data_IF_664408542605
#
_entry.id   IF_664408542605
#
_cell.length_a   1.000
_cell.length_b   1.000
_cell.length_c   1.000
_cell.angle_alpha   90.00
_cell.angle_beta   90.00
_cell.angle_gamma   90.00
#
_symmetry.space_group_name_H-M   'P 1'
#
loop_
_entity.id
_entity.type
_entity.pdbx_description
1 polymer ?
#
# COMPACT_ATOMS: atom_id res chain seq x y z
N UNK A 1 26.21 -1.55 16.99
CA UNK A 1 26.09 -2.09 15.65
C UNK A 1 26.96 -0.58 15.52
N UNK A 2 26.10 0.66 15.57
CA UNK A 2 26.56 2.25 15.61
C UNK A 2 27.83 2.28 16.59
N UNK A 3 28.04 1.77 17.56
CA UNK A 3 29.13 2.03 18.50
C UNK A 3 30.51 1.42 17.47
N UNK A 4 30.37 0.12 17.12
CA UNK A 4 31.33 -0.29 16.41
C UNK A 4 32.02 0.47 15.14
N UNK A 5 30.64 0.88 14.40
CA UNK A 5 31.13 2.20 13.22
C UNK A 5 32.07 3.25 13.61
N UNK A 6 31.62 3.52 14.96
CA UNK A 6 32.43 4.97 15.80
C UNK A 6 33.48 4.66 15.75
N UNK A 7 33.78 3.52 16.36
CA UNK A 7 34.88 2.81 17.46
C UNK A 7 36.09 2.01 16.07
N UNK A 8 35.30 2.32 14.87
CA UNK A 8 36.42 2.02 13.31
C UNK A 8 36.83 0.49 13.68
N UNK A 9 35.71 -0.56 14.58
CA UNK A 9 35.57 -2.25 14.58
C UNK A 9 35.00 -2.55 13.49
N UNK A 10 34.24 -1.40 12.96
CA UNK A 10 33.37 -1.89 11.50
C UNK A 10 33.30 -1.02 10.65
N UNK A 11 34.05 -1.22 9.37
CA UNK A 11 34.06 0.15 8.33
C UNK A 11 32.80 0.77 7.73
N UNK A 12 32.01 -0.75 7.27
CA UNK A 12 30.52 -0.14 6.55
C UNK A 12 29.33 -0.93 7.28
N UNK A 13 28.50 0.30 6.94
CA UNK A 13 27.24 -0.52 7.34
C UNK A 13 26.35 -0.07 6.11
N UNK A 14 26.06 -1.33 5.38
CA UNK A 14 24.73 -1.17 4.30
C UNK A 14 23.60 -0.74 4.59
N UNK A 15 23.44 -1.48 5.84
CA UNK A 15 22.11 -0.80 6.30
C UNK A 15 21.06 0.49 6.56
N UNK A 16 20.20 1.02 6.37
CA UNK A 16 19.62 2.17 6.25
C UNK A 16 19.62 2.46 7.65
N UNK A 17 20.44 3.41 8.29
CA UNK A 17 20.18 3.53 10.09
C UNK A 17 20.05 5.20 9.59
N UNK A 18 19.22 6.04 10.16
CA UNK A 18 18.63 7.28 10.25
C UNK A 18 19.46 7.21 11.66
N UNK A 19 20.05 8.25 11.86
CA UNK A 19 21.01 8.48 13.57
C UNK A 19 20.75 10.43 13.42
N UNK A 20 20.09 10.63 14.78
CA UNK A 20 20.25 11.84 14.95
C UNK A 20 20.82 12.31 15.31
N UNK A 21 21.98 12.09 16.17
CA UNK A 21 23.47 12.47 16.53
C UNK A 21 24.80 12.45 16.14
N UNK A 22 25.21 13.54 15.86
CA UNK A 22 26.46 13.80 15.16
C UNK A 22 27.52 12.72 16.30
N UNK A 23 27.43 11.33 15.44
CA UNK A 23 28.53 10.55 15.51
C UNK A 23 29.51 10.59 14.62
N UNK A 24 30.74 10.24 14.86
CA UNK A 24 31.98 10.11 14.10
C UNK A 24 31.88 8.90 12.96
N UNK A 25 31.20 9.23 11.91
CA UNK A 25 30.89 8.57 11.23
C UNK A 25 30.28 9.28 9.56
N UNK A 26 31.33 9.06 8.36
CA UNK A 26 31.12 9.39 7.14
C UNK A 26 29.66 8.70 6.64
N UNK A 27 28.87 9.81 5.75
CA UNK A 27 28.04 9.07 4.83
C UNK A 27 28.04 9.51 3.31
N UNK A 28 27.99 8.31 2.48
CA UNK A 28 27.57 8.32 0.95
C UNK A 28 25.98 8.52 1.24
N UNK A 29 25.80 9.49 0.08
CA UNK A 29 24.21 9.86 -0.21
C UNK A 29 23.55 9.25 -1.38
N UNK A 30 23.22 8.66 -2.04
CA UNK A 30 22.32 7.95 -2.78
C UNK A 30 21.21 9.83 -3.47
N UNK A 31 21.19 9.56 -4.87
CA UNK A 31 20.22 10.56 -5.35
C UNK A 31 19.06 10.58 -5.18
N UNK A 32 18.33 9.37 -4.93
CA UNK A 32 16.99 9.64 -4.62
C UNK A 32 16.48 9.49 -3.31
N UNK A 33 15.59 10.02 -2.65
CA UNK A 33 14.76 9.78 -1.74
C UNK A 33 13.41 9.06 -1.67
N UNK A 34 14.02 8.17 -0.39
CA UNK A 34 13.04 7.15 0.19
C UNK A 34 11.26 8.03 0.70
N UNK A 35 10.09 7.57 -0.33
CA UNK A 35 9.08 7.95 0.24
C UNK A 35 8.44 7.42 1.24
N UNK A 36 7.73 7.94 2.27
CA UNK A 36 7.14 6.84 3.48
C UNK A 36 5.43 7.04 2.72
N UNK A 37 4.96 5.94 3.53
CA UNK A 37 3.48 6.25 2.50
C UNK A 37 2.88 5.03 4.03
N UNK A 38 1.00 5.33 4.13
CA UNK A 38 0.35 4.42 4.54
C UNK A 38 0.27 3.27 3.98
N UNK A 39 0.69 1.91 4.28
CA UNK A 39 0.44 1.04 3.93
C UNK A 39 -1.24 0.28 4.81
N UNK A 40 -2.01 0.03 4.34
CA UNK A 40 -2.71 -1.09 4.66
C UNK A 40 -3.53 -1.96 3.96
N UNK A 41 -3.61 -3.36 4.22
CA UNK A 41 -3.97 -4.36 4.03
C UNK A 41 -5.55 -4.13 3.31
N UNK A 42 -5.75 -4.21 2.32
CA UNK A 42 -6.91 -3.77 1.07
C UNK A 42 -8.20 -4.89 2.13
N UNK A 43 -8.49 -4.29 2.92
CA UNK A 43 -10.10 -4.46 3.06
C UNK A 43 -11.05 -4.76 2.12
N UNK A 44 -10.89 -6.08 1.67
CA UNK A 44 -12.07 -6.62 0.84
C UNK A 44 -13.07 -6.95 1.30
N UNK A 45 -14.22 -6.40 1.43
CA UNK A 45 -15.51 -6.57 0.97
C UNK A 45 -16.02 -6.78 -0.76
N UNK A 46 -16.38 -8.61 -0.79
CA UNK A 46 -16.83 -8.41 -2.41
C UNK A 46 -17.79 -9.19 -1.94
N UNK A 47 -19.24 -9.16 -2.34
CA UNK A 47 -19.69 -10.26 -2.99
C UNK A 47 -19.42 -10.57 -4.54
N UNK A 48 -19.44 -11.63 -4.72
CA UNK A 48 -19.47 -12.45 -5.70
C UNK A 48 -20.57 -12.63 -6.86
N UNK A 49 -20.69 -11.08 -7.35
CA UNK A 49 -22.00 -11.25 -8.16
C UNK A 49 -22.28 -12.46 -9.66
N UNK A 50 -20.74 -13.23 -9.82
CA UNK A 50 -20.99 -13.87 -11.00
C UNK A 50 -22.07 -15.21 -11.02
N UNK A 51 -22.53 -15.59 -9.57
CA UNK A 51 -23.04 -16.40 -9.72
C UNK A 51 -24.86 -16.13 -9.85
N UNK A 52 -25.45 -14.50 -10.44
CA UNK A 52 -26.64 -14.33 -11.28
C UNK A 52 -26.67 -14.40 -12.11
N UNK A 53 -26.10 -15.25 -12.99
CA UNK A 53 -26.45 -14.48 -14.64
C UNK A 53 -26.87 -16.30 -15.03
N UNK A 54 -27.09 -16.81 -14.70
CA UNK A 54 -27.92 -18.52 -15.33
C UNK A 54 -29.19 -18.03 -15.26
N UNK A 55 -29.57 -18.85 -16.62
CA UNK A 55 -30.94 -18.38 -17.17
C UNK A 55 -32.12 -18.96 -16.37
N UNK A 56 -32.54 -18.44 -15.01
CA UNK A 56 -33.51 -18.66 -14.21
C UNK A 56 -35.23 -18.12 -14.22
N UNK A 57 -36.22 -18.76 -13.75
CA UNK A 57 -37.19 -18.64 -13.96
C UNK A 57 -37.82 -17.12 -13.51
N UNK A 58 -38.74 -16.33 -14.08
CA UNK A 58 -38.80 -14.49 -13.44
C UNK A 58 -38.92 -15.43 -11.80
N UNK A 59 -39.34 -15.94 -11.29
CA UNK A 59 -39.66 -15.88 -9.99
C UNK A 59 -38.64 -16.11 -9.12
N UNK A 60 -37.53 -16.33 -9.80
CA UNK A 60 -36.28 -16.62 -8.94
C UNK A 60 -35.47 -15.31 -8.84
N UNK A 61 -35.75 -14.11 -10.11
CA UNK A 61 -35.16 -12.58 -10.26
C UNK A 61 -35.81 -11.81 -9.42
N UNK A 62 -37.29 -12.79 -8.63
CA UNK A 62 -37.50 -11.56 -7.48
C UNK A 62 -37.07 -11.90 -6.33
N UNK A 63 -36.39 -13.05 -5.80
CA UNK A 63 -35.53 -13.63 -5.08
C UNK A 63 -34.53 -12.80 -4.89
N UNK A 64 -33.93 -13.07 -6.20
CA UNK A 64 -32.20 -12.48 -6.25
C UNK A 64 -32.75 -10.65 -6.10
N UNK A 65 -34.01 -10.20 -6.47
CA UNK A 65 -33.80 -8.46 -6.54
C UNK A 65 -34.06 -8.49 -5.01
N UNK A 66 -34.97 -8.96 -4.03
CA UNK A 66 -35.04 -9.27 -2.64
C UNK A 66 -33.75 -9.85 -1.85
N UNK A 67 -32.98 -10.54 -1.98
CA UNK A 67 -31.66 -10.79 -1.91
C UNK A 67 -30.58 -10.00 -2.00
N UNK A 68 -30.82 -9.46 -3.03
CA UNK A 68 -29.72 -8.62 -3.51
C UNK A 68 -29.97 -6.79 -2.57
N UNK A 69 -31.20 -6.73 -2.60
CA UNK A 69 -31.89 -5.37 -2.05
C UNK A 69 -31.24 -5.75 -0.31
N UNK A 70 -31.54 -6.77 0.02
CA UNK A 70 -31.13 -7.18 1.66
C UNK A 70 -29.39 -7.12 1.64
N UNK A 71 -29.26 -7.68 0.84
CA UNK A 71 -27.20 -7.31 0.87
C UNK A 71 -26.76 -6.21 0.70
N UNK A 72 -27.24 -5.54 -0.26
CA UNK A 72 -27.02 -4.19 -0.16
C UNK A 72 -26.96 -3.34 0.74
N UNK A 73 -28.61 -3.29 1.85
CA UNK A 73 -28.68 -2.91 2.70
C UNK A 73 -28.18 -3.33 3.79
N UNK A 74 -27.32 -4.64 3.90
CA UNK A 74 -26.56 -5.11 4.76
C UNK A 74 -24.87 -5.01 4.96
N UNK A 75 -24.58 -4.32 3.93
CA UNK A 75 -23.10 -4.59 3.23
C UNK A 75 -22.62 -3.20 2.85
N UNK A 76 -22.17 -3.11 4.15
CA UNK A 76 -21.91 -1.11 4.18
C UNK A 76 -20.27 -0.80 3.47
N UNK A 77 -20.68 -1.01 1.98
CA UNK A 77 -19.24 -1.17 0.95
C UNK A 77 -18.11 0.10 1.85
N UNK A 78 -17.23 -0.82 2.69
CA UNK A 78 -16.52 0.06 3.06
C UNK A 78 -15.37 0.50 1.98
N UNK A 79 -15.42 1.82 1.24
CA UNK A 79 -14.27 2.48 0.28
C UNK A 79 -13.25 2.48 1.41
N UNK A 80 -11.79 2.09 0.64
CA UNK A 80 -10.48 1.86 0.94
C UNK A 80 -10.23 3.61 1.23
N UNK A 81 -9.52 4.40 1.94
CA UNK A 81 -9.19 5.75 1.49
C UNK A 81 -8.31 5.57 0.63
N UNK A 82 -8.09 6.76 -0.05
CA UNK A 82 -6.96 6.90 -1.09
C UNK A 82 -6.03 8.09 -0.85
N UNK A 83 -6.49 8.60 -0.01
CA UNK A 83 -5.65 9.87 0.38
C UNK A 83 -5.29 9.82 2.28
N UNK A 84 -4.80 10.46 2.45
CA UNK A 84 -4.39 10.81 3.93
C UNK A 84 -5.26 11.37 5.10
N UNK A 85 -6.01 12.32 4.18
CA UNK A 85 -6.79 13.28 4.74
C UNK A 85 -8.48 12.12 4.87
N UNK A 86 -8.74 11.50 4.14
CA UNK A 86 -9.75 10.03 4.01
C UNK A 86 -9.30 9.46 5.41
N UNK A 87 -8.11 8.73 5.29
CA UNK A 87 -7.55 7.68 6.79
C UNK A 87 -7.71 8.10 7.71
N UNK A 88 -7.14 9.68 8.02
CA UNK A 88 -7.33 10.40 9.65
C UNK A 88 -8.73 10.57 10.21
N UNK A 89 -9.55 10.95 8.86
CA UNK A 89 -11.34 10.76 9.23
C UNK A 89 -11.64 9.44 9.33
N UNK A 90 -11.43 8.06 9.28
CA UNK A 90 -11.85 7.08 9.41
C UNK A 90 -11.29 6.69 10.90
N UNK A 91 -10.39 7.43 11.62
CA UNK A 91 -9.87 7.18 12.83
C UNK A 91 -9.28 6.01 13.20
N UNK A 92 -8.65 5.29 12.22
CA UNK A 92 -8.16 3.79 12.10
C UNK A 92 -6.83 4.06 13.00
N UNK A 93 -6.12 3.27 13.83
CA UNK A 93 -5.02 2.85 14.02
C UNK A 93 -4.17 2.63 13.32
N UNK A 94 -3.04 3.45 13.76
CA UNK A 94 -1.87 3.53 13.04
C UNK A 94 -0.71 2.94 13.36
N UNK A 95 0.03 1.90 13.25
CA UNK A 95 1.15 0.87 13.12
C UNK A 95 2.64 1.26 13.16
N UNK A 96 2.75 1.54 14.08
CA UNK A 96 4.50 2.46 13.91
C UNK A 96 5.76 1.50 14.49
N UNK A 97 6.82 1.50 13.51
CA UNK A 97 7.83 0.56 13.71
C UNK A 97 8.58 1.61 15.23
N UNK A 98 9.18 0.49 15.58
CA UNK A 98 9.98 1.06 16.79
C UNK A 98 11.52 2.15 16.48
N UNK A 99 11.60 3.41 16.26
CA UNK A 99 12.59 4.39 15.48
C UNK A 99 11.94 5.11 14.45
N UNK A 100 10.64 4.90 13.68
CA UNK A 100 10.03 5.99 12.89
C UNK A 100 9.53 7.16 13.70
N UNK A 101 9.19 6.89 14.81
CA UNK A 101 8.57 8.41 15.40
C UNK A 101 8.78 9.75 15.58
N UNK A 102 10.43 9.57 15.06
CA UNK A 102 10.76 10.85 15.01
C UNK A 102 10.51 11.95 13.89
N UNK A 103 10.34 11.10 13.14
CA UNK A 103 10.17 11.34 11.10
C UNK A 103 8.74 11.32 11.02
N UNK A 104 7.78 11.59 11.55
CA UNK A 104 6.46 10.80 11.57
C UNK A 104 5.99 12.57 11.23
N UNK A 105 5.07 13.09 10.49
CA UNK A 105 4.47 14.54 10.77
C UNK A 105 3.34 14.64 11.78
N UNK A 106 3.58 15.62 12.58
CA UNK A 106 2.80 15.57 13.49
C UNK A 106 0.80 15.37 13.96
N UNK A 107 0.64 16.15 12.65
CA UNK A 107 -0.52 15.18 12.09
C UNK A 107 -1.20 13.60 12.80
N UNK A 108 -0.32 13.08 12.12
CA UNK A 108 -0.47 11.13 12.28
C UNK A 108 -0.10 10.77 13.70
N UNK A 109 1.01 11.96 14.59
CA UNK A 109 1.07 11.68 15.94
C UNK A 109 -0.52 11.10 16.52
N UNK A 110 -1.24 11.48 16.73
CA UNK A 110 -2.14 11.39 17.48
C UNK A 110 -3.01 9.82 17.28
N UNK A 111 -3.19 9.39 16.07
CA UNK A 111 -3.53 8.19 15.87
C UNK A 111 -3.00 6.75 15.67
N UNK A 112 -1.44 7.45 15.91
CA UNK A 112 -0.38 6.45 16.24
C UNK A 112 -0.33 5.47 17.52
N UNK A 113 -0.09 4.39 17.28
CA UNK A 113 0.56 3.31 18.07
C UNK A 113 1.86 2.95 17.96
N UNK A 114 2.26 2.90 18.67
CA UNK A 114 4.06 2.22 18.81
C UNK A 114 3.99 0.89 19.14
N UNK A 115 4.52 0.42 18.23
CA UNK A 115 4.57 -1.35 18.34
C UNK A 115 5.89 -1.71 19.40
N UNK A 116 5.82 -2.78 19.56
CA UNK A 116 6.46 -3.26 20.60
C UNK A 116 7.50 -3.83 19.75
N UNK A 117 9.16 -3.62 20.52
CA UNK A 117 10.15 -3.90 19.23
C UNK A 117 10.09 -5.93 19.40
N UNK A 118 9.63 -6.91 20.03
CA UNK A 118 9.10 -7.74 19.69
C UNK A 118 8.57 -8.15 18.77
N UNK A 119 7.59 -7.06 18.00
CA UNK A 119 6.19 -7.45 16.75
C UNK A 119 7.51 -7.29 15.90
N UNK A 120 7.15 -8.62 14.49
CA UNK A 120 7.56 -8.62 13.52
C UNK A 120 6.93 -7.83 12.53
N UNK A 121 7.82 -7.10 11.54
CA UNK A 121 7.43 -6.28 10.33
C UNK A 121 6.14 -6.77 9.70
N UNK A 122 6.26 -8.64 10.13
CA UNK A 122 5.40 -9.23 9.05
C UNK A 122 3.97 -9.11 10.20
N UNK A 123 4.32 -8.60 11.45
CA UNK A 123 2.64 -8.79 12.32
C UNK A 123 2.36 -7.42 12.26
N UNK A 124 2.98 -6.32 11.78
CA UNK A 124 2.89 -4.77 11.25
C UNK A 124 1.99 -4.96 9.97
N UNK A 125 2.15 -5.79 8.78
CA UNK A 125 1.47 -5.67 7.48
C UNK A 125 -0.44 -5.97 7.54
N UNK A 126 -0.87 -6.72 8.40
CA UNK A 126 -1.96 -6.92 9.09
C UNK A 126 -3.08 -5.84 9.64
N UNK A 127 -2.07 -4.86 9.86
CA UNK A 127 -2.56 -3.50 9.85
C UNK A 127 -2.31 -2.37 9.60
N UNK A 128 -2.55 -1.12 9.30
CA UNK A 128 -2.50 0.21 9.03
C UNK A 128 -1.36 0.63 9.63
N UNK A 129 -0.26 0.61 8.54
CA UNK A 129 1.61 1.23 8.89
C UNK A 129 2.03 1.62 8.01
N UNK A 130 3.27 2.50 8.86
CA UNK A 130 4.36 3.55 8.14
C UNK A 130 5.44 2.77 7.21
N UNK A 131 5.56 2.33 6.18
CA UNK A 131 6.75 1.90 5.11
C UNK A 131 6.95 2.63 4.28
N UNK A 132 7.74 2.16 3.23
CA UNK A 132 8.14 2.62 2.14
C UNK A 132 7.19 2.31 1.50
N UNK A 133 6.87 3.65 0.19
CA UNK A 133 5.98 3.49 -0.55
C UNK A 133 6.00 1.92 -1.74
N UNK A 134 7.29 2.08 -1.75
CA UNK A 134 7.69 0.75 -2.65
C UNK A 134 7.18 -0.73 -1.89
N UNK A 135 7.19 -1.00 -0.73
CA UNK A 135 6.94 -2.55 0.14
C UNK A 135 5.88 -2.52 -0.16
N UNK A 136 5.18 -2.15 -0.24
CA UNK A 136 3.17 -2.30 -0.66
C UNK A 136 3.79 -3.32 -2.15
N UNK A 137 3.97 -2.96 -3.18
CA UNK A 137 4.59 -3.10 -4.43
C UNK A 137 5.14 -4.24 -4.66
N UNK A 138 6.37 -4.52 -3.48
CA UNK A 138 7.38 -6.26 -3.29
C UNK A 138 6.63 -6.75 -2.68
N UNK A 139 5.83 -6.57 -1.50
CA UNK A 139 5.02 -7.63 -0.86
C UNK A 139 3.97 -8.14 -1.63
N UNK A 140 3.36 -7.40 -2.74
CA UNK A 140 2.10 -7.78 -3.69
C UNK A 140 2.64 -8.59 -4.57
N UNK A 141 4.00 -8.35 -5.13
CA UNK A 141 4.86 -9.09 -6.52
C UNK A 141 5.31 -9.96 -5.77
N UNK A 142 5.48 -10.17 -4.58
CA UNK A 142 6.36 -11.23 -4.39
C UNK A 142 7.50 -11.85 -5.08
N UNK A 143 8.52 -10.83 -5.64
CA UNK A 143 9.36 -11.71 -6.70
C UNK A 143 9.94 -12.45 -6.25
N UNK A 144 10.67 -12.61 -4.99
CA UNK A 144 11.55 -13.82 -4.04
C UNK A 144 10.66 -15.19 -3.84
N UNK A 145 9.16 -15.04 -4.23
CA UNK A 145 8.15 -16.02 -3.83
C UNK A 145 8.92 -16.36 -2.04
N UNK A 146 9.02 -15.48 -1.10
CA UNK A 146 8.53 -15.71 -0.22
C UNK A 146 7.01 -16.04 0.58
N UNK A 147 7.25 -16.43 1.75
CA UNK A 147 5.61 -17.52 2.65
C UNK A 147 5.26 -15.35 2.42
N UNK A 148 4.51 -14.93 2.49
CA UNK A 148 3.94 -13.45 2.99
C UNK A 148 2.65 -13.92 3.95
N UNK A 149 3.37 -12.97 5.06
CA UNK A 149 1.91 -13.22 6.19
C UNK A 149 0.75 -12.72 5.73
N UNK A 150 0.65 -11.70 5.22
CA UNK A 150 -0.39 -11.07 4.69
C UNK A 150 -1.43 -11.50 3.41
N UNK A 151 -2.44 -12.43 4.00
CA UNK A 151 -3.16 -12.87 2.91
C UNK A 151 -3.64 -11.93 2.20
N UNK A 152 -3.91 -10.69 2.51
CA UNK A 152 -4.86 -9.99 2.09
C UNK A 152 -3.43 -8.73 1.11
N UNK A 153 -3.99 -8.01 -0.14
CA UNK A 153 -3.29 -7.64 -1.01
C UNK A 153 -2.68 -6.12 0.09
N UNK A 154 -1.89 -5.51 -0.31
CA UNK A 154 -1.16 -4.08 0.59
C UNK A 154 -1.70 -2.89 -0.54
N UNK A 155 -2.07 -1.95 0.00
CA UNK A 155 -2.25 -0.58 -0.75
C UNK A 155 -1.18 0.34 0.04
N UNK A 156 -0.87 1.04 -0.91
CA UNK A 156 0.19 2.37 -0.40
C UNK A 156 -1.05 4.18 -0.64
N UNK A 157 -1.49 4.43 0.53
CA UNK A 157 -2.05 5.79 -0.07
C UNK A 157 -1.36 7.00 -0.71
N UNK A 158 -1.45 7.57 -1.41
CA UNK A 158 -0.91 8.67 -2.11
C UNK A 158 -1.63 10.18 -1.48
N UNK A 159 -0.41 11.03 -1.49
CA UNK A 159 0.57 11.27 -1.52
C UNK A 159 1.47 10.83 -0.44
N UNK A 160 2.58 10.35 -0.67
CA UNK A 160 3.17 9.82 0.38
C UNK A 160 3.67 10.97 1.66
N UNK A 161 3.34 10.71 2.68
CA UNK A 161 3.68 11.28 4.16
C UNK A 161 5.17 12.05 4.24
N UNK A 162 5.95 11.62 4.23
CA UNK A 162 7.47 12.47 4.46
C UNK A 162 8.72 11.34 2.90
N UNK A 163 9.76 12.03 2.80
CA UNK A 163 10.82 11.73 2.58
C UNK A 163 11.31 11.29 3.22
N UNK A 164 12.47 10.66 2.96
CA UNK A 164 14.10 10.45 3.50
C UNK A 164 15.30 10.70 2.62
N UNK A 165 16.33 11.04 2.33
CA UNK A 165 17.40 10.41 1.61
C UNK A 165 17.91 9.19 2.36
N UNK A 166 18.27 8.74 1.80
CA UNK A 166 18.97 7.06 1.81
C UNK A 166 21.15 7.66 1.77
N UNK A 167 21.42 7.00 3.65
CA UNK A 167 22.64 7.35 3.05
C UNK A 167 23.35 5.36 3.84
N UNK A 168 24.06 5.66 2.75
CA UNK A 168 25.15 4.27 3.57
C UNK A 168 26.07 4.33 4.81
N UNK A 169 26.23 4.31 5.84
CA UNK A 169 27.62 4.75 6.56
C UNK A 169 28.85 4.17 6.65
N UNK A 170 29.70 4.79 6.61
CA UNK A 170 31.13 4.64 6.33
C UNK A 170 31.82 5.11 8.26
N UNK A 171 32.58 4.10 8.53
CA UNK A 171 33.90 4.79 9.53
C UNK A 171 34.42 6.01 8.99
N UNK A 172 34.46 7.10 9.56
CA UNK A 172 34.91 8.48 9.42
C UNK A 172 35.93 8.46 8.57
N UNK A 173 37.07 7.22 9.20
CA UNK A 173 38.59 7.65 8.24
C UNK A 173 38.33 6.03 6.96
N UNK A 174 37.48 6.04 6.94
CA UNK A 174 37.55 4.65 5.20
C UNK A 174 37.81 5.06 4.21
N UNK A 175 38.61 4.83 3.92
CA UNK A 175 38.84 5.25 2.50
C UNK A 175 38.20 4.90 1.18
N UNK A 176 37.08 3.86 1.78
CA UNK A 176 36.30 3.34 0.47
C UNK A 176 35.18 4.13 0.44
N UNK A 177 35.20 5.49 1.37
CA UNK A 177 33.55 6.30 1.28
C UNK A 177 33.50 7.19 -0.32
N UNK A 178 34.71 7.59 -0.50
CA UNK A 178 35.14 8.43 -2.03
C UNK A 178 34.53 7.97 -3.24
N UNK A 179 35.35 6.30 -3.23
CA UNK A 179 35.19 5.72 -4.07
C UNK A 179 33.82 5.26 -4.17
N UNK A 180 33.35 4.55 -3.23
CA UNK A 180 31.53 4.44 -3.25
C UNK A 180 30.57 5.29 -3.48
N UNK A 181 30.94 6.69 -3.21
CA UNK A 181 30.39 7.93 -3.85
C UNK A 181 30.54 7.96 -5.37
N UNK A 182 31.60 8.21 -6.22
CA UNK A 182 31.55 7.88 -7.19
C UNK A 182 31.00 7.28 -8.28
N UNK A 183 30.85 5.69 -7.76
CA UNK A 183 30.48 4.25 -7.93
C UNK A 183 29.04 4.52 -8.60
N UNK A 184 28.65 4.86 -6.76
CA UNK A 184 27.22 5.22 -6.59
C UNK A 184 26.43 6.10 -7.65
N UNK A 185 26.96 7.37 -8.04
CA UNK A 185 26.79 8.36 -8.63
C UNK A 185 27.05 7.67 -10.00
N UNK A 186 27.81 7.03 -10.54
CA UNK A 186 28.44 6.15 -12.14
C UNK A 186 27.07 5.31 -12.35
N UNK A 187 26.47 4.29 -11.65
CA UNK A 187 25.48 3.45 -11.31
C UNK A 187 24.26 4.29 -11.84
N UNK A 188 23.73 5.73 -10.90
CA UNK A 188 22.55 5.89 -11.41
C UNK A 188 22.64 6.58 -12.49
N UNK A 189 23.52 7.03 -13.03
CA UNK A 189 24.21 8.17 -14.55
C UNK A 189 23.80 6.94 -15.71
N UNK A 190 24.15 5.67 -15.48
CA UNK A 190 24.53 4.69 -16.14
C UNK A 190 23.24 4.24 -16.56
N UNK A 191 21.96 4.55 -15.48
CA UNK A 191 20.62 3.64 -15.32
C UNK A 191 20.77 2.13 -14.74
N UNK A 192 21.69 1.76 -14.42
CA UNK A 192 21.83 0.79 -13.36
C UNK A 192 20.82 0.34 -12.25
N UNK A 193 20.69 1.39 -11.94
CA UNK A 193 20.07 1.80 -10.58
C UNK A 193 18.49 2.08 -10.96
N UNK A 194 17.46 2.19 -12.60
CA UNK A 194 16.49 2.19 -12.25
C UNK A 194 16.26 0.93 -12.93
N UNK A 195 17.11 0.41 -13.71
CA UNK A 195 16.82 -1.11 -13.99
C UNK A 195 17.03 -2.11 -12.86
N UNK A 196 17.62 -2.32 -11.86
CA UNK A 196 17.36 -2.80 -10.92
C UNK A 196 16.56 -2.93 -9.95
N UNK A 197 16.12 -1.61 -9.96
CA UNK A 197 15.02 -1.27 -8.76
C UNK A 197 13.88 -1.96 -10.15
N UNK A 198 13.25 -1.57 -10.87
CA UNK A 198 12.55 -2.16 -11.78
C UNK A 198 12.07 -3.68 -12.11
N UNK A 199 13.19 -4.10 -11.61
CA UNK A 199 13.64 -5.89 -11.49
C UNK A 199 12.98 -6.16 -10.40
N UNK A 200 13.32 -5.58 -9.10
CA UNK A 200 12.99 -5.80 -7.40
C UNK A 200 11.42 -5.23 -7.30
N UNK A 201 10.99 -3.83 -8.25
CA UNK A 201 9.40 -3.45 -7.70
C UNK A 201 8.73 -3.17 -9.46
N UNK A 202 8.24 -4.32 -9.94
CA UNK A 202 8.14 -4.31 -10.95
C UNK A 202 6.50 -3.48 -10.74
N UNK A 203 6.54 -2.85 -11.54
CA UNK A 203 5.20 -1.88 -11.73
C UNK A 203 4.07 -2.55 -12.33
N UNK A 204 4.19 -3.21 -13.60
CA UNK A 204 3.85 -3.78 -14.67
C UNK A 204 2.56 -5.12 -14.15
N UNK A 205 3.30 -6.45 -13.23
CA UNK A 205 2.75 -7.04 -12.85
C UNK A 205 1.65 -6.68 -11.59
N UNK A 206 1.98 -5.14 -11.00
CA UNK A 206 0.81 -4.81 -9.93
C UNK A 206 0.25 -4.11 -10.98
N UNK A 207 0.22 -3.77 -12.20
CA UNK A 207 -1.13 -2.68 -12.60
C UNK A 207 -1.90 -3.51 -13.55
N UNK A 208 -1.40 -4.43 -14.32
CA UNK A 208 -2.10 -5.92 -14.78
C UNK A 208 -3.02 -6.78 -13.72
N UNK A 209 -2.69 -6.76 -12.62
CA UNK A 209 -3.33 -7.89 -11.51
C UNK A 209 -4.33 -6.82 -11.17
N UNK A 210 -4.21 -5.47 -11.12
CA UNK A 210 -5.02 -3.71 -10.70
C UNK A 210 -5.81 -4.08 -11.59
N UNK A 211 -5.66 -4.04 -12.93
CA UNK A 211 -6.64 -4.00 -14.26
C UNK A 211 -7.77 -5.00 -14.10
N UNK A 212 -7.00 -6.32 -14.38
CA UNK A 212 -7.66 -7.90 -14.45
C UNK A 212 -8.78 -7.23 -13.01
N UNK A 213 -8.21 -6.96 -11.71
CA UNK A 213 -8.66 -6.74 -10.25
C UNK A 213 -10.08 -6.22 -10.72
N UNK A 214 -9.89 -4.80 -11.23
CA UNK A 214 -10.63 -3.71 -11.55
C UNK A 214 -12.28 -4.29 -12.23
N UNK A 215 -11.41 -5.22 -13.49
CA UNK A 215 -12.44 -5.35 -14.90
C UNK A 215 -13.69 -6.32 -14.16
N UNK A 216 -12.70 -6.92 -12.55
CA UNK A 216 -13.63 -7.73 -12.32
C UNK A 216 -14.43 -7.25 -10.74
N UNK A 217 -14.82 -6.13 -10.76
CA UNK A 217 -15.61 -5.62 -9.56
C UNK A 217 -16.53 -4.90 -10.65
N UNK A 218 -17.80 -5.29 -10.04
CA UNK A 218 -19.23 -4.89 -10.99
C UNK A 218 -19.30 -3.96 -9.51
N UNK A 219 -19.10 -2.50 -10.14
CA UNK A 219 -19.31 -0.87 -8.85
C UNK A 219 -21.04 -1.45 -9.68
N UNK A 220 -21.70 -0.19 -8.18
CA UNK A 220 -22.85 -0.06 -8.12
C UNK A 220 -22.90 0.66 -9.42
N UNK A 221 -22.39 1.96 -9.55
CA UNK A 221 -21.98 2.32 -10.89
C UNK A 221 -22.23 2.02 -12.19
N UNK A 222 -21.85 0.57 -12.52
CA UNK A 222 -21.73 -0.04 -13.29
C UNK A 222 -23.02 -0.88 -13.47
N UNK A 223 -24.36 -0.52 -12.48
CA UNK A 223 -25.33 -0.92 -12.32
C UNK A 223 -26.79 0.39 -12.48
N UNK A 224 -25.87 1.35 -13.14
CA UNK A 224 -27.02 2.35 -12.93
C UNK A 224 -27.81 1.76 -14.58
N UNK A 225 -26.93 1.69 -15.49
CA UNK A 225 -27.80 1.59 -16.60
C UNK A 225 -28.94 0.22 -16.48
N UNK A 226 -28.39 -0.85 -15.22
CA UNK A 226 -29.71 -1.56 -15.46
C UNK A 226 -30.75 -1.20 -14.41
N UNK A 227 -30.54 -0.17 -13.91
CA UNK A 227 -31.44 0.61 -12.61
C UNK A 227 -32.41 1.16 -13.30
N UNK A 228 -32.16 1.90 -14.62
CA UNK A 228 -32.52 2.75 -15.33
C UNK A 228 -33.91 1.77 -16.46
N UNK A 229 -33.03 0.67 -17.11
CA UNK A 229 -33.68 -0.56 -17.51
C UNK A 229 -35.35 -0.91 -16.89
N UNK A 230 -35.16 -1.00 -15.46
CA UNK A 230 -36.22 -1.67 -14.71
C UNK A 230 -37.21 -0.48 -14.03
N UNK A 231 -36.60 1.27 -14.40
CA UNK A 231 -37.21 1.87 -13.78
C UNK A 231 -38.50 2.91 -15.40
N UNK A 232 -37.79 2.34 -16.39
CA UNK A 232 -38.25 2.13 -17.74
C UNK A 232 -39.87 1.33 -17.69
N UNK A 233 -39.28 0.27 -17.32
CA UNK A 233 -40.49 -1.13 -17.45
C UNK A 233 -41.58 -1.01 -16.15
N UNK A 234 -41.36 -0.20 -14.91
CA UNK A 234 -41.80 -0.06 -14.19
C UNK A 234 -43.17 1.02 -14.31
N UNK A 235 -42.60 2.15 -15.07
CA UNK A 235 -43.46 3.55 -15.48
C UNK A 235 -44.49 2.95 -16.49
N UNK A 236 -44.20 1.53 -17.35
CA UNK A 236 -45.05 1.13 -18.57
C UNK A 236 -45.86 0.50 -17.86
N UNK A 237 -45.53 -0.44 -17.02
CA UNK A 237 -46.49 -1.07 -16.44
C UNK A 237 -47.66 -0.26 -15.38
N UNK A 238 -47.37 0.59 -14.98
CA UNK A 238 -48.46 1.60 -13.90
C UNK A 238 -49.12 2.28 -14.95
N UNK A 239 -49.05 2.75 -16.28
CA UNK A 239 -49.81 3.41 -17.11
C UNK A 239 -50.35 2.33 -17.96
N UNK A 240 -50.26 1.36 -18.11
CA UNK A 240 -51.57 -0.09 -18.44
C UNK A 240 -52.19 -0.25 -17.64
N UNK A 241 -51.78 -0.06 -16.41
CA UNK A 241 -53.09 -0.10 -15.39
C UNK A 241 -54.41 0.36 -14.98
N UNK A 242 -53.50 2.01 -15.51
CA UNK A 242 -54.88 2.95 -15.18
C UNK A 242 -55.16 2.97 -16.31
N UNK A 243 -55.17 3.03 -17.64
CA UNK A 243 -55.74 2.78 -18.49
C UNK A 243 -56.73 1.45 -18.67
#
# INVERSE_FOLDING_TARGET
>A
MLQALSTNKLDVMLNMVQIKHPLNIARASWHEHYSYCIILPKQFERMHLELLLHPFEWQIWLLFLTILLSLIASDTYVKNPETVDEFLELNMTLYLLHGLQHMVPPKVLPITQIVSPTMSLHATLNHATIQSCLDATYWNTNPLKLNVPSKNELIAIQPPLFYTPYYIMFSKFCPALRYYQQYMDRIFEVGIYQYVRQKWYPKKLFHEKEAAFNDSIVLTDDLIPVWELFAIDSTYTLITALV
#
